data_IF_799995453025
#
_entry.id   IF_799995453025
#
_cell.length_a   1.000
_cell.length_b   1.000
_cell.length_c   1.000
_cell.angle_alpha   90.00
_cell.angle_beta   90.00
_cell.angle_gamma   90.00
#
_symmetry.space_group_name_H-M   'P 1'
#
loop_
_entity.id
_entity.type
_entity.pdbx_description
1 polymer ?
#
# COMPACT_ATOMS: atom_id res chain seq x y z
N UNK A 1 -11.51 13.32 -2.13
CA UNK A 1 -10.69 12.77 -2.85
C UNK A 1 -9.31 12.18 -2.08
N UNK A 2 -9.62 10.98 -1.42
CA UNK A 2 -8.15 9.86 -1.09
C UNK A 2 -7.84 8.55 -1.59
N UNK A 3 -6.52 8.58 -2.08
CA UNK A 3 -5.95 7.30 -3.06
C UNK A 3 -5.52 6.92 -1.62
N UNK A 4 -5.35 5.28 -1.68
CA UNK A 4 -4.82 4.32 -0.83
C UNK A 4 -3.77 3.98 -1.07
N UNK A 5 -2.41 3.56 -0.38
CA UNK A 5 -1.48 2.96 -0.28
C UNK A 5 -1.33 1.95 0.32
N UNK A 6 -1.50 0.81 0.02
CA UNK A 6 -1.27 0.09 1.29
C UNK A 6 -0.02 -1.37 1.37
N UNK A 7 0.64 -1.40 2.49
CA UNK A 7 1.81 -2.48 2.10
C UNK A 7 0.49 -4.28 2.22
N UNK A 8 0.81 -5.02 1.59
CA UNK A 8 0.34 -6.41 1.56
C UNK A 8 1.43 -7.60 1.82
N UNK A 9 2.06 -7.93 2.69
CA UNK A 9 3.02 -8.77 2.41
C UNK A 9 2.59 -10.21 2.85
N UNK A 10 3.38 -11.05 2.90
CA UNK A 10 2.83 -12.97 2.82
C UNK A 10 1.99 -13.16 4.29
N UNK A 11 2.19 -11.98 5.69
CA UNK A 11 1.82 -11.93 6.93
C UNK A 11 -0.19 -12.10 6.65
N UNK A 12 -0.37 -13.45 6.57
CA UNK A 12 -2.05 -13.22 6.95
C UNK A 12 -2.46 -12.75 8.12
N UNK A 13 -1.67 -12.44 9.00
CA UNK A 13 -2.65 -11.89 10.54
C UNK A 13 -2.55 -10.91 10.17
N UNK A 14 -1.64 -9.53 8.88
CA UNK A 14 -1.86 -8.38 8.89
C UNK A 14 -3.30 -8.60 7.74
N UNK A 15 -3.74 -9.28 7.33
CA UNK A 15 -4.75 -8.88 5.90
C UNK A 15 -5.95 -8.78 6.83
N UNK A 16 -6.34 -9.64 7.68
CA UNK A 16 -7.32 -8.68 8.47
C UNK A 16 -7.39 -7.08 9.18
N UNK A 17 -6.32 -6.79 9.16
CA UNK A 17 -5.89 -5.15 9.30
C UNK A 17 -6.00 -4.30 7.71
N UNK A 18 -5.38 -5.08 6.85
CA UNK A 18 -5.36 -3.96 5.54
C UNK A 18 -6.71 -4.28 4.94
N UNK A 19 -7.69 -5.31 5.01
CA UNK A 19 -9.03 -5.66 4.77
C UNK A 19 -9.89 -4.50 5.54
N UNK A 20 -9.69 -4.10 7.02
CA UNK A 20 -10.52 -3.42 7.63
C UNK A 20 -10.08 -1.38 6.94
N UNK A 21 -8.87 -1.69 7.03
CA UNK A 21 -8.77 0.02 6.73
C UNK A 21 -9.49 -0.06 4.99
N UNK A 22 -9.46 -1.00 3.93
CA UNK A 22 -10.03 -1.18 3.02
C UNK A 22 -11.21 -0.86 3.10
N UNK A 23 -12.29 -1.23 3.95
CA UNK A 23 -13.56 -0.96 4.23
C UNK A 23 -13.86 -0.54 5.24
N UNK A 24 -13.08 0.51 5.61
CA UNK A 24 -13.49 1.36 6.83
C UNK A 24 -13.61 2.86 6.34
N UNK A 25 -13.48 2.73 4.95
CA UNK A 25 -13.34 4.13 4.63
C UNK A 25 -14.04 4.30 2.87
N UNK A 26 -14.45 5.07 2.33
CA UNK A 26 -14.26 5.74 0.97
C UNK A 26 -12.92 6.11 0.20
N UNK A 27 -12.16 4.82 -0.56
CA UNK A 27 -10.96 5.63 -1.16
C UNK A 27 -11.51 5.23 -2.14
N UNK A 28 -10.77 6.51 -3.19
CA UNK A 28 -11.49 7.20 -4.56
C UNK A 28 -10.76 5.71 -5.60
N UNK A 29 -8.82 5.68 -5.09
CA UNK A 29 -8.52 4.49 -5.33
C UNK A 29 -7.53 3.95 -4.58
N UNK A 30 -7.30 2.32 -4.73
CA UNK A 30 -6.64 1.12 -3.54
C UNK A 30 -5.66 0.52 -4.42
N UNK A 31 -4.62 1.27 -3.71
CA UNK A 31 -3.16 0.37 -4.73
C UNK A 31 -2.50 -0.46 -3.34
N UNK A 32 -2.21 -2.00 -3.58
CA UNK A 32 -1.36 -3.11 -2.82
C UNK A 32 -0.42 -3.29 -2.99
N UNK A 33 0.18 -2.76 -2.45
CA UNK A 33 1.90 -3.52 -2.55
C UNK A 33 2.14 -4.69 -2.17
N UNK A 34 2.16 -6.05 -2.85
CA UNK A 34 2.47 -6.80 -2.39
C UNK A 34 3.20 -8.21 -3.71
N UNK A 35 3.65 -9.61 -3.52
CA UNK A 35 4.12 -9.60 -4.57
C UNK A 35 2.82 -11.18 -5.09
N UNK A 36 3.06 -11.83 -5.63
CA UNK A 36 2.47 -12.75 -6.35
C UNK A 36 1.26 -13.77 -5.72
N UNK A 37 2.10 -14.41 -4.60
CA UNK A 37 1.18 -14.99 -3.37
C UNK A 37 0.31 -14.21 -3.00
N UNK A 38 0.35 -12.84 -2.35
CA UNK A 38 -0.59 -12.11 -1.95
C UNK A 38 -1.58 -11.42 -3.12
N UNK A 39 -1.10 -11.41 -4.41
CA UNK A 39 -2.55 -11.09 -5.48
C UNK A 39 -3.15 -12.35 -5.94
N UNK A 40 -2.71 -13.58 -5.38
CA UNK A 40 -3.76 -14.63 -6.22
C UNK A 40 -4.66 -15.15 -4.74
N UNK A 41 -4.19 -14.89 -3.30
CA UNK A 41 -4.51 -15.43 -2.15
C UNK A 41 -5.42 -14.50 -1.91
N UNK A 42 -5.32 -13.22 -1.87
CA UNK A 42 -6.07 -11.91 -1.25
C UNK A 42 -7.10 -11.26 -2.58
N UNK A 43 -8.35 -11.29 -1.28
CA UNK A 43 -9.38 -10.94 -1.66
C UNK A 43 -10.24 -9.68 -1.03
N UNK A 44 -10.70 -9.04 -1.61
CA UNK A 44 -11.04 -7.56 -1.11
C UNK A 44 -12.33 -7.35 -2.05
N UNK A 45 -14.03 -7.09 -1.18
CA UNK A 45 -14.85 -6.90 -1.77
C UNK A 45 -15.08 -5.43 -2.18
N UNK A 46 -13.81 -4.33 -1.84
CA UNK A 46 -13.72 -3.25 -2.87
C UNK A 46 -12.59 -3.74 -4.13
N UNK A 47 -13.11 -2.81 -5.31
CA UNK A 47 -11.84 -2.93 -6.14
C UNK A 47 -10.61 -2.53 -5.72
N UNK A 48 -9.21 -3.34 -6.17
CA UNK A 48 -8.27 -2.94 -5.63
C UNK A 48 -7.49 -3.30 -6.69
N UNK A 49 -6.28 -2.58 -6.53
CA UNK A 49 -5.36 -2.48 -7.87
C UNK A 49 -3.64 -2.90 -7.14
N UNK A 50 -3.67 -4.17 -7.59
CA UNK A 50 -2.48 -4.65 -7.25
C UNK A 50 -0.78 -4.13 -7.73
N UNK A 51 0.04 -3.60 -7.15
CA UNK A 51 1.08 -3.33 -7.41
C UNK A 51 2.15 -4.58 -6.99
N UNK A 52 2.52 -5.44 -7.91
CA UNK A 52 3.15 -7.11 -7.98
C UNK A 52 4.39 -6.43 -7.80
N UNK A 53 5.30 -6.93 -7.02
CA UNK A 53 6.36 -6.65 -6.97
C UNK A 53 7.30 -7.98 -6.11
N UNK A 54 8.72 -8.10 -6.14
CA UNK A 54 9.68 -8.96 -5.99
C UNK A 54 10.38 -8.68 -4.88
N UNK A 55 10.08 -8.84 -4.01
CA UNK A 55 10.57 -8.01 -2.48
C UNK A 55 12.08 -9.14 -1.92
N UNK A 56 12.56 -9.83 -2.73
CA UNK A 56 13.57 -10.33 -2.90
C UNK A 56 14.96 -9.45 -3.81
N UNK A 57 14.24 -8.56 -4.43
CA UNK A 57 15.11 -8.00 -5.20
C UNK A 57 15.95 -6.92 -4.48
N UNK A 58 17.29 -6.53 -4.42
CA UNK A 58 17.74 -5.03 -4.20
C UNK A 58 16.80 -4.06 -4.28
N UNK A 59 16.69 -3.19 -3.17
CA UNK A 59 16.38 -2.19 -2.68
C UNK A 59 15.98 -1.04 -3.31
N UNK A 60 17.26 -0.66 -4.13
CA UNK A 60 17.01 0.10 -5.53
C UNK A 60 15.82 -0.10 -6.64
N UNK A 61 16.18 -1.28 -6.92
CA UNK A 61 15.13 -2.11 -7.80
C UNK A 61 13.68 -2.08 -7.47
N UNK A 62 13.74 -2.45 -6.33
CA UNK A 62 12.50 -3.03 -5.43
C UNK A 62 11.68 -1.28 -5.55
N UNK A 63 11.95 -0.13 -5.38
CA UNK A 63 11.48 1.51 -5.35
C UNK A 63 10.94 1.85 -6.71
N UNK A 64 12.19 1.33 -7.93
CA UNK A 64 11.76 1.46 -9.07
C UNK A 64 10.78 1.04 -9.49
N UNK A 65 10.80 -0.30 -9.40
CA UNK A 65 9.50 -1.34 -9.76
C UNK A 65 7.77 -0.85 -9.00
N UNK A 66 8.11 -0.37 -7.78
CA UNK A 66 6.56 0.49 -7.21
C UNK A 66 7.05 1.66 -7.65
N UNK A 67 7.66 2.82 -7.80
CA UNK A 67 7.47 4.01 -8.58
C UNK A 67 6.94 3.69 -10.14
N UNK A 68 7.44 2.80 -11.09
CA UNK A 68 7.19 2.27 -12.44
C UNK A 68 5.46 1.91 -12.25
N UNK A 69 4.83 1.27 -11.55
CA UNK A 69 3.61 0.65 -11.37
C UNK A 69 2.51 1.57 -10.83
N UNK A 70 3.42 2.76 -9.66
CA UNK A 70 2.48 3.87 -9.33
C UNK A 70 2.23 5.26 -9.97
N UNK A 71 3.42 5.19 -10.94
CA UNK A 71 3.14 6.62 -11.79
C UNK A 71 1.82 7.00 -12.61
N UNK A 72 1.79 7.87 -12.50
CA UNK A 72 0.51 8.32 -13.19
C UNK A 72 -0.72 7.77 -13.10
N UNK A 73 -0.76 7.28 -11.64
CA UNK A 73 -2.16 6.51 -11.55
C UNK A 73 -2.85 6.80 -10.33
N UNK A 74 -2.09 8.00 -9.37
CA UNK A 74 -2.20 8.71 -8.48
C UNK A 74 -2.82 10.38 -8.76
N UNK A 75 -3.60 11.05 -9.41
CA UNK A 75 -4.24 12.40 -9.63
C UNK A 75 -3.89 13.47 -8.32
N UNK A 76 -4.18 13.42 -7.11
CA UNK A 76 -3.84 13.76 -6.01
C UNK A 76 -2.15 14.50 -6.10
N UNK A 77 -2.29 14.89 -4.76
CA UNK A 77 -0.82 15.77 -4.16
C UNK A 77 -0.41 14.79 -2.79
N UNK A 78 -1.57 13.95 -2.49
CA UNK A 78 -1.39 13.56 -1.01
C UNK A 78 -2.21 11.85 -1.05
N UNK A 79 -1.68 11.14 -0.75
CA UNK A 79 -1.79 9.42 -0.75
C UNK A 79 -1.77 9.53 0.88
N UNK A 80 -3.09 8.67 1.27
CA UNK A 80 -3.07 7.55 3.15
C UNK A 80 -2.09 6.50 2.64
N UNK A 81 -1.27 6.12 3.85
CA UNK A 81 -0.40 5.50 3.63
C UNK A 81 -0.17 4.28 4.54
N UNK A 82 -0.28 2.89 4.53
CA UNK A 82 -0.51 2.30 5.60
C UNK A 82 0.82 1.29 5.15
N UNK A 83 1.44 1.06 6.01
CA UNK A 83 2.91 0.15 6.52
C UNK A 83 2.56 -1.00 7.92
N UNK A 84 1.36 -1.56 7.63
CA UNK A 84 1.30 -2.49 9.10
C UNK A 84 1.62 -3.18 8.63
N UNK A 85 1.61 -3.86 7.65
CA UNK A 85 1.76 -5.29 7.45
C UNK A 85 3.25 -4.93 6.51
N UNK A 86 4.14 -5.94 6.29
CA UNK A 86 5.67 -6.31 5.10
C UNK A 86 6.73 -6.10 6.45
N UNK A 87 7.79 -5.82 5.95
CA UNK A 87 9.15 -5.92 6.15
C UNK A 87 9.72 -4.16 5.98
N UNK A 88 11.01 -3.56 7.10
CA UNK A 88 11.45 -2.47 6.98
C UNK A 88 12.24 -2.24 5.70
N UNK A 89 12.36 -3.10 4.92
CA UNK A 89 12.62 -3.20 3.50
C UNK A 89 12.03 -2.81 2.66
N UNK A 90 10.57 -3.86 2.65
CA UNK A 90 9.28 -3.02 1.87
C UNK A 90 8.76 -1.84 2.56
N UNK A 91 9.14 -1.47 3.52
CA UNK A 91 8.10 0.21 3.87
C UNK A 91 9.64 0.88 3.39
N UNK A 92 10.34 0.83 3.55
CA UNK A 92 11.81 2.00 3.02
C UNK A 92 11.37 1.92 1.04
N UNK A 93 11.10 0.70 0.76
CA UNK A 93 11.15 0.67 -0.97
C UNK A 93 9.74 1.32 -1.01
N UNK A 94 8.63 1.29 -0.53
CA UNK A 94 7.46 2.00 -0.51
C UNK A 94 7.58 3.55 -0.19
N UNK A 95 8.24 3.72 0.82
CA UNK A 95 8.14 5.59 1.43
C UNK A 95 8.99 6.08 0.66
N UNK A 96 10.17 5.13 -0.36
CA UNK A 96 10.83 6.25 -1.01
C UNK A 96 10.21 6.16 -2.29
N UNK A 97 9.74 5.27 -2.24
CA UNK A 97 8.91 5.51 -3.97
C UNK A 97 7.70 6.50 -4.20
N UNK A 98 6.45 6.52 -3.14
CA UNK A 98 6.17 7.56 -2.66
C UNK A 98 6.72 9.09 -3.12
N UNK A 99 7.41 8.93 -1.86
CA UNK A 99 7.96 10.26 -1.80
C UNK A 99 9.12 10.68 -3.06
N UNK A 100 9.58 9.82 -4.09
CA UNK A 100 10.23 10.15 -5.57
C UNK A 100 9.24 10.80 -6.32
N UNK A 101 7.82 10.55 -6.04
CA UNK A 101 6.46 10.70 -7.16
C UNK A 101 6.02 11.92 -6.59
N UNK A 102 7.04 12.21 -5.88
CA UNK A 102 6.34 13.68 -5.26
C UNK A 102 4.94 14.17 -4.68
N UNK A 103 4.44 13.00 -4.36
CA UNK A 103 3.59 12.22 -2.96
C UNK A 103 3.73 12.75 -1.75
N UNK A 104 2.32 13.83 -0.91
CA UNK A 104 2.78 13.59 0.42
C UNK A 104 2.42 12.41 0.70
N UNK A 105 2.22 11.95 2.05
CA UNK A 105 1.46 10.93 2.67
C UNK A 105 1.18 11.16 4.29
N UNK A 106 0.07 10.55 4.62
CA UNK A 106 -0.88 10.42 5.76
C UNK A 106 -0.44 8.90 6.00
N UNK A 107 -0.06 9.04 7.25
CA UNK A 107 0.28 7.49 7.55
C UNK A 107 -0.87 7.15 8.27
N UNK A 108 -1.29 5.93 7.86
CA UNK A 108 -3.25 5.54 8.31
C UNK A 108 -3.16 4.40 8.83
N UNK A 109 -3.73 3.84 10.15
CA UNK A 109 -3.84 2.46 10.35
C UNK A 109 -5.07 2.19 10.85
N UNK A 110 -5.31 1.09 11.16
CA UNK A 110 -6.81 0.30 11.37
C UNK A 110 -6.56 0.19 13.08
N UNK A 111 -7.29 1.35 13.90
CA UNK A 111 -7.14 1.24 15.73
C UNK A 111 -8.64 0.41 16.03
N UNK A 112 -8.78 0.73 17.67
CA UNK A 112 -10.24 0.27 17.83
C UNK A 112 -10.94 1.33 17.48
N UNK A 113 -10.69 2.80 17.58
CA UNK A 113 -11.78 3.49 17.11
C UNK A 113 -12.01 4.04 15.64
N UNK A 114 -11.92 2.75 14.85
CA UNK A 114 -12.18 2.88 13.31
C UNK A 114 -10.70 3.49 12.60
N UNK A 115 -10.43 4.49 11.66
CA UNK A 115 -9.48 4.44 10.74
C UNK A 115 -8.69 5.70 10.95
N UNK A 116 -7.31 5.70 11.80
CA UNK A 116 -6.54 6.79 11.87
C UNK A 116 -5.23 7.41 11.33
N UNK A 117 -4.93 8.62 11.85
CA UNK A 117 -3.83 9.00 10.82
C UNK A 117 -3.02 8.78 12.42
N UNK A 118 -1.56 8.79 12.24
CA UNK A 118 -0.75 8.42 12.69
C UNK A 118 0.20 9.85 13.29
#
# INVERSE_FOLDING_TARGET
MTDLIACLSTGKGTWIHVKGIISGCEWDNIFLITNEFGKEKFSSEKKVEFIVVDSNKPLLELVEDIKKQLKDKISGTEAALNLVSGTGKEHMAILSAVLKLGLGVRLVALVKEGIKEI
#
